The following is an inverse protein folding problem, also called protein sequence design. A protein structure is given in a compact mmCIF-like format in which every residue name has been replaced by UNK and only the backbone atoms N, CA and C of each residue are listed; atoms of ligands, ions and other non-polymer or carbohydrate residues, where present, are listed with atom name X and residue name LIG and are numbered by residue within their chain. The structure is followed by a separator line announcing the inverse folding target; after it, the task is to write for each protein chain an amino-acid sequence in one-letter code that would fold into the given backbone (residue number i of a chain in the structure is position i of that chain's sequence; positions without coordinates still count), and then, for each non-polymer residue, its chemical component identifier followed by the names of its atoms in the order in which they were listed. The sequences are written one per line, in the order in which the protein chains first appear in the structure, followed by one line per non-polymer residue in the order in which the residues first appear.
data_IF_095762506738
#
_entry.id   IF_095762506738
#
_cell.length_a   1.000
_cell.length_b   1.000
_cell.length_c   1.000
_cell.angle_alpha   90.00
_cell.angle_beta   90.00
_cell.angle_gamma   90.00
#
_symmetry.space_group_name_H-M   'P 1'
#
loop_
_entity.id
_entity.type
_entity.pdbx_description
1 polymer ?
#
# COMPACT_ATOMS: atom_id res chain seq x y z
N UNK A 1 -3.37 -7.15 5.54
CA UNK A 1 -2.05 -5.85 5.50
C UNK A 1 -1.94 -5.30 4.05
N UNK A 2 -2.60 -4.01 4.23
CA UNK A 2 -2.23 -3.32 3.00
C UNK A 2 -0.18 -2.93 2.61
N UNK A 3 -0.11 -2.61 1.65
CA UNK A 3 1.27 -2.21 1.26
C UNK A 3 1.44 -1.52 0.45
N UNK A 4 1.87 0.00 0.04
CA UNK A 4 1.97 0.37 -0.54
C UNK A 4 4.14 0.46 -1.33
N UNK A 5 4.09 0.06 -2.24
CA UNK A 5 5.94 -0.36 -2.17
C UNK A 5 6.42 0.67 -3.42
N UNK A 6 7.32 1.50 -2.85
CA UNK A 6 8.21 2.29 -3.35
C UNK A 6 9.87 1.74 -4.21
N UNK A 7 10.49 2.49 -4.11
CA UNK A 7 12.15 2.06 -4.34
C UNK A 7 12.85 2.19 -3.00
N UNK A 8 12.43 3.14 -2.23
CA UNK A 8 13.06 3.78 -1.01
C UNK A 8 12.05 3.88 0.43
N UNK A 9 11.16 3.14 0.28
CA UNK A 9 9.61 2.89 1.43
C UNK A 9 8.76 2.07 0.77
N UNK A 10 8.74 0.93 2.08
CA UNK A 10 7.53 0.44 2.06
C UNK A 10 6.11 1.29 3.07
N UNK A 11 4.99 1.70 2.70
CA UNK A 11 4.03 2.16 3.58
C UNK A 11 3.04 0.35 3.82
N UNK A 12 3.02 1.07 5.03
CA UNK A 12 2.23 -0.72 6.05
C UNK A 12 1.25 0.05 6.46
N UNK A 13 -0.03 -0.50 6.09
CA UNK A 13 -1.87 -0.59 6.75
C UNK A 13 -2.42 -2.18 7.08
N UNK A 14 -3.40 -1.97 8.35
CA UNK A 14 -3.72 -3.08 8.43
C UNK A 14 -5.06 -2.97 8.67
N UNK A 15 -6.19 -3.52 8.42
CA UNK A 15 -7.76 -3.65 8.63
C UNK A 15 -7.99 -4.15 10.25
N UNK A 16 -8.92 -2.82 10.58
CA UNK A 16 -9.82 -3.69 11.74
C UNK A 16 -9.97 -5.50 11.59
N UNK A 17 -10.15 -6.24 12.44
CA UNK A 17 -10.51 -7.10 12.94
C UNK A 17 -11.98 -7.66 11.85
N UNK A 18 -12.88 -6.56 11.63
CA UNK A 18 -13.97 -7.07 10.78
C UNK A 18 -13.71 -6.60 9.67
N UNK A 19 -12.68 -6.33 9.33
CA UNK A 19 -12.27 -5.94 7.86
C UNK A 19 -13.04 -4.68 7.13
N UNK A 20 -13.04 -3.33 7.90
CA UNK A 20 -14.01 -2.67 7.53
C UNK A 20 -13.28 -1.87 6.77
N UNK A 21 -12.38 -1.03 8.34
CA UNK A 21 -11.09 0.02 8.13
C UNK A 21 -9.83 -0.18 7.90
N UNK A 22 -9.34 0.53 7.30
CA UNK A 22 -7.54 0.42 7.16
C UNK A 22 -7.04 1.64 8.06
N UNK A 23 -6.25 1.10 9.24
CA UNK A 23 -5.28 2.12 9.47
C UNK A 23 -4.03 1.97 9.11
N UNK A 24 -3.19 3.23 9.86
CA UNK A 24 -2.13 3.19 9.24
C UNK A 24 -0.69 2.37 10.14
N UNK A 25 0.29 1.89 9.83
CA UNK A 25 1.35 1.42 10.85
C UNK A 25 2.58 2.15 11.34
N UNK A 26 3.09 1.84 10.06
CA UNK A 26 4.50 2.54 9.66
C UNK A 26 4.82 2.79 8.52
N UNK A 27 5.86 3.40 8.25
CA UNK A 27 6.58 3.08 6.80
C UNK A 27 8.61 2.77 6.79
N UNK A 28 8.66 1.32 6.62
CA UNK A 28 9.36 0.19 6.32
C UNK A 28 10.55 1.30 5.28
N UNK A 29 11.64 1.67 5.56
CA UNK A 29 12.92 2.01 4.87
C UNK A 29 13.62 0.84 4.01
N UNK A 30 13.20 0.87 2.88
CA UNK A 30 14.03 -0.33 2.31
C UNK A 30 15.13 0.38 0.83
N UNK A 31 15.93 -0.26 0.29
CA UNK A 31 16.58 0.15 -1.04
C UNK A 31 16.58 -1.07 -1.83
N UNK A 32 15.38 -0.66 -2.87
CA UNK A 32 15.30 -1.61 -4.10
C UNK A 32 16.32 -2.07 -4.95
N UNK A 33 17.14 -0.89 -5.55
CA UNK A 33 18.37 -1.34 -5.96
C UNK A 33 19.52 -1.79 -4.66
N UNK A 34 19.66 -2.23 -3.92
CA UNK A 34 20.26 -2.70 -3.11
C UNK A 34 19.93 -4.25 -2.55
N UNK A 35 18.88 -4.50 -2.85
CA UNK A 35 18.18 -5.28 -2.72
C UNK A 35 17.56 -5.61 -1.71
N UNK A 36 17.62 -4.40 -0.75
CA UNK A 36 17.09 -4.45 0.63
C UNK A 36 15.45 -3.92 0.85
N UNK A 37 14.76 -5.19 1.33
CA UNK A 37 13.35 -5.12 0.64
C UNK A 37 12.45 -4.79 2.15
N UNK A 38 13.30 -5.01 3.41
CA UNK A 38 12.53 -4.48 4.34
C UNK A 38 11.62 -5.85 4.87
N UNK A 39 11.92 -6.98 4.30
CA UNK A 39 11.36 -7.99 5.13
C UNK A 39 11.25 -8.77 6.21
N UNK A 40 12.44 -8.53 7.35
CA UNK A 40 12.40 -8.81 8.40
C UNK A 40 11.65 -8.24 9.52
N UNK A 41 11.25 -6.71 8.98
CA UNK A 41 10.45 -5.86 9.83
C UNK A 41 9.36 -6.41 9.65
N UNK A 42 8.73 -6.64 8.33
CA UNK A 42 7.35 -6.80 7.61
C UNK A 42 6.98 -8.33 8.83
N UNK A 43 8.35 -9.55 8.36
CA UNK A 43 7.79 -9.97 9.02
C UNK A 43 7.75 -10.23 10.57
N UNK A 44 7.99 -9.28 11.10
CA UNK A 44 7.40 -8.67 12.93
C UNK A 44 5.92 -8.53 13.12
N UNK A 45 5.78 -7.65 12.21
CA UNK A 45 4.50 -6.77 12.04
C UNK A 45 3.21 -8.25 11.54
N UNK A 46 3.84 -9.09 10.48
CA UNK A 46 3.24 -9.98 10.08
C UNK A 46 2.53 -11.16 11.14
N UNK A 47 3.17 -11.32 12.20
CA UNK A 47 3.19 -12.31 13.53
C UNK A 47 2.55 -11.16 14.43
N UNK A 48 2.59 -10.09 14.55
CA UNK A 48 2.26 -9.06 15.37
C UNK A 48 0.26 -8.70 14.97
N UNK A 49 0.25 -8.49 14.12
CA UNK A 49 -1.23 -8.25 13.93
C UNK A 49 -1.57 -9.66 13.17
N UNK A 50 -1.27 -10.86 13.11
CA UNK A 50 -1.75 -11.75 12.72
C UNK A 50 -2.44 -12.03 10.87
N UNK A 51 -1.57 -11.46 10.13
CA UNK A 51 -1.76 -11.33 8.81
C UNK A 51 -2.40 -12.35 8.13
N UNK A 52 -3.29 -12.64 7.58
CA UNK A 52 -3.74 -13.69 6.81
C UNK A 52 -3.94 -13.29 4.69
N UNK A 53 -3.47 -12.69 4.76
CA UNK A 53 -3.32 -12.10 3.57
C UNK A 53 -2.64 -10.32 3.16
N UNK A 54 -2.20 -10.27 1.90
CA UNK A 54 -1.31 -8.95 1.76
C UNK A 54 -2.54 -8.26 0.74
N UNK A 55 -2.19 -6.90 0.49
CA UNK A 55 -3.03 -6.03 -0.58
C UNK A 55 -1.79 -5.23 -0.83
N UNK A 56 -1.08 -5.22 -2.78
CA UNK A 56 -0.24 -4.08 -2.70
C UNK A 56 -0.80 -3.87 -4.02
N UNK A 57 -0.50 -1.90 -3.80
CA UNK A 57 -1.00 -1.01 -4.92
C UNK A 57 -0.47 -1.35 -5.60
N UNK A 58 -0.93 -1.12 -7.15
CA UNK A 58 -0.45 -1.60 -8.23
C UNK A 58 -0.51 -0.28 -9.82
N UNK A 59 0.40 0.74 -9.66
CA UNK A 59 0.23 2.14 -10.43
C UNK A 59 0.25 1.25 -11.95
N UNK A 60 -0.69 1.22 -12.54
CA UNK A 60 -1.51 1.10 -13.82
C UNK A 60 -1.21 2.39 -14.44
N UNK A 61 -0.98 2.64 -15.55
CA UNK A 61 -0.86 3.35 -16.44
C UNK A 61 -2.00 4.02 -17.14
N UNK A 62 -2.52 5.06 -17.33
CA UNK A 62 -3.95 5.54 -18.00
C UNK A 62 -4.54 4.90 -19.13
N UNK A 63 -3.34 3.95 -19.93
CA UNK A 63 -4.06 3.07 -21.12
C UNK A 63 -3.54 1.40 -20.34
N UNK A 64 -3.99 1.40 -18.71
CA UNK A 64 -3.78 -0.05 -18.75
C UNK A 64 -2.53 -0.73 -18.48
N UNK A 65 -1.76 -0.20 -19.41
CA UNK A 65 -0.36 -0.95 -19.61
C UNK A 65 0.53 -0.88 -18.34
N UNK A 66 1.30 -1.88 -17.93
CA UNK A 66 1.87 -2.30 -17.02
C UNK A 66 3.02 -1.36 -17.33
N UNK A 67 3.50 -0.56 -16.08
CA UNK A 67 4.85 0.08 -16.13
C UNK A 67 5.89 -0.45 -15.56
N UNK A 68 7.12 0.18 -15.28
CA UNK A 68 8.25 -0.67 -14.31
C UNK A 68 8.05 -0.84 -13.01
N UNK A 69 7.26 0.20 -12.42
CA UNK A 69 6.97 0.36 -11.12
C UNK A 69 5.93 -0.68 -10.61
N UNK A 70 4.93 -0.98 -11.58
CA UNK A 70 3.96 -1.99 -11.58
C UNK A 70 4.54 -3.34 -11.45
N UNK A 71 5.61 -3.85 -12.51
CA UNK A 71 6.75 -4.57 -12.19
C UNK A 71 7.45 -4.81 -10.96
N UNK A 72 7.76 -3.71 -10.41
CA UNK A 72 8.18 -4.26 -8.86
C UNK A 72 7.38 -4.55 -7.80
N UNK A 73 6.31 -3.75 -7.79
CA UNK A 73 5.24 -4.49 -6.58
C UNK A 73 4.74 -5.92 -7.38
N UNK A 74 4.66 -6.09 -8.08
CA UNK A 74 4.51 -7.69 -8.54
C UNK A 74 5.61 -8.40 -8.45
N UNK A 75 7.06 -8.53 -8.41
CA UNK A 75 8.23 -9.03 -8.04
C UNK A 75 8.03 -8.54 -5.98
N UNK A 76 7.96 -7.73 -5.34
CA UNK A 76 8.05 -7.60 -4.28
C UNK A 76 6.76 -8.70 -4.04
N UNK A 77 5.54 -8.62 -4.48
CA UNK A 77 4.47 -9.75 -4.33
C UNK A 77 4.75 -10.74 -4.11
N UNK A 78 5.69 -11.46 -5.09
CA UNK A 78 5.59 -12.87 -5.12
C UNK A 78 6.85 -13.07 -3.78
N UNK A 79 8.12 -12.11 -3.54
CA UNK A 79 8.97 -12.73 -2.21
C UNK A 79 7.87 -12.68 -1.16
N UNK A 80 6.82 -12.03 -0.99
CA UNK A 80 5.60 -12.02 0.01
C UNK A 80 4.94 -13.57 -0.08
N UNK A 81 4.41 -14.25 -0.68
CA UNK A 81 3.96 -15.48 -1.21
C UNK A 81 5.52 -16.13 -1.10
N UNK A 82 6.59 -16.58 -1.04
CA UNK A 82 7.54 -17.11 -1.00
C UNK A 82 7.56 -16.85 -0.07
N UNK A 83 8.16 -16.25 1.34
CA UNK A 83 8.04 -15.67 2.56
C UNK A 83 7.01 -16.35 3.44
N UNK A 84 5.39 -16.33 3.16
CA UNK A 84 4.48 -16.34 4.34
C UNK A 84 3.75 -16.96 3.85
N UNK A 85 3.91 -17.75 2.48
CA UNK A 85 2.86 -18.22 2.40
C UNK A 85 1.48 -17.92 2.63
N UNK A 86 1.33 -16.86 2.07
CA UNK A 86 -0.13 -16.12 2.05
C UNK A 86 -0.65 -15.27 0.97
N UNK A 87 -1.77 -15.60 0.54
CA UNK A 87 -2.82 -14.88 -0.63
C UNK A 87 -2.00 -13.43 -0.58
N UNK A 88 -2.16 -13.00 -2.26
CA UNK A 88 -1.38 -11.72 -2.31
C UNK A 88 -2.19 -10.81 -3.26
N UNK A 89 -3.07 -9.98 -3.03
CA UNK A 89 -3.90 -9.35 -3.59
C UNK A 89 -3.53 -7.79 -4.61
N UNK A 90 -3.96 -7.28 -5.49
CA UNK A 90 -3.34 -6.03 -6.22
C UNK A 90 -4.56 -5.45 -6.33
N UNK A 91 -4.41 -4.07 -5.76
CA UNK A 91 -5.19 -3.10 -5.94
C UNK A 91 -4.94 -1.91 -6.93
N UNK A 92 -5.75 -1.66 -7.77
CA UNK A 92 -5.37 -0.61 -8.70
C UNK A 92 -5.37 0.80 -8.20
N UNK A 93 -4.11 2.09 -8.43
CA UNK A 93 -3.95 2.78 -7.71
C UNK A 93 -4.63 4.18 -8.67
N UNK A 94 -5.32 3.84 -9.36
CA UNK A 94 -5.56 4.72 -10.32
C UNK A 94 -6.09 6.14 -9.85
N UNK A 95 -7.15 5.68 -8.35
CA UNK A 95 -7.69 6.98 -7.48
C UNK A 95 -7.39 7.91 -6.42
N UNK A 96 -5.97 7.06 -6.08
CA UNK A 96 -5.28 7.77 -4.63
C UNK A 96 -4.69 9.20 -4.91
N UNK A 97 -4.09 9.40 -5.98
CA UNK A 97 -3.20 10.77 -5.78
C UNK A 97 -4.10 12.14 -6.38
N UNK A 98 -4.81 12.13 -6.72
CA UNK A 98 -5.49 13.17 -7.19
C UNK A 98 -7.00 13.36 -6.13
N UNK A 99 -7.66 12.19 -5.96
CA UNK A 99 -8.64 12.25 -4.86
C UNK A 99 -7.87 12.61 -2.91
N UNK A 100 -6.96 12.18 -3.05
CA UNK A 100 -6.30 12.86 -2.15
C UNK A 100 -5.57 14.21 -2.15
N UNK A 101 -4.59 14.73 -2.94
CA UNK A 101 -4.93 15.79 -3.38
C UNK A 101 -6.00 16.86 -3.22
N UNK A 102 -6.87 16.40 -3.45
CA UNK A 102 -8.43 17.10 -3.22
C UNK A 102 -8.77 17.44 -1.57
N UNK A 103 -8.89 15.94 -1.15
CA UNK A 103 -9.36 16.11 0.49
C UNK A 103 -8.49 17.26 0.92
N UNK A 104 -7.27 17.43 0.82
CA UNK A 104 -6.01 18.12 1.49
C UNK A 104 -6.07 18.83 0.85
N UNK A 105 -6.70 19.73 -0.18
CA UNK A 105 -6.89 21.09 -0.36
C UNK A 105 -7.67 21.50 -0.07
N UNK A 106 -8.81 21.26 0.27
CA UNK A 106 -10.44 21.67 1.17
C UNK A 106 -10.06 21.75 2.25
N UNK A 107 -9.49 21.12 3.12
CA UNK A 107 -9.04 20.96 4.58
C UNK A 107 -7.91 21.67 5.53
N UNK A 108 -6.68 22.14 4.24
CA UNK A 108 -5.65 22.65 4.95
C UNK A 108 -5.14 23.37 3.75
N UNK A 109 -4.65 25.04 4.19
CA UNK A 109 -4.13 25.94 3.77
C UNK A 109 -2.24 25.54 3.86
N UNK A 110 -1.92 24.13 3.13
CA UNK A 110 -0.55 23.48 3.58
C UNK A 110 0.10 23.68 2.30
N UNK A 111 1.41 23.59 2.08
CA UNK A 111 2.50 23.85 1.13
C UNK A 111 2.29 22.39 0.06
N UNK A 112 2.61 22.40 -0.82
CA UNK A 112 2.46 21.30 -2.25
C UNK A 112 3.42 20.36 -1.61
N UNK A 113 4.71 20.38 -1.12
CA UNK A 113 5.94 19.19 -0.22
C UNK A 113 5.01 18.87 0.84
N UNK A 114 4.10 19.53 1.58
CA UNK A 114 3.72 19.27 3.07
C UNK A 114 2.26 18.16 2.58
N UNK A 115 1.93 18.24 1.26
CA UNK A 115 0.69 17.78 1.15
C UNK A 115 1.40 16.44 0.89
N UNK A 116 2.19 16.19 -0.23
CA UNK A 116 2.77 15.28 -0.72
C UNK A 116 3.35 13.99 0.49
N UNK A 117 4.04 14.49 1.43
CA UNK A 117 4.55 14.04 2.33
C UNK A 117 3.30 13.52 3.21
N UNK A 118 2.12 14.18 3.21
CA UNK A 118 0.55 13.44 3.93
C UNK A 118 0.34 12.03 3.00
N UNK A 119 0.30 12.51 1.85
CA UNK A 119 -0.02 11.33 0.39
C UNK A 119 0.32 10.35 0.61
N UNK A 120 1.86 10.73 0.83
CA UNK A 120 3.03 9.35 1.23
C UNK A 120 2.63 8.34 2.33
N UNK A 121 2.50 9.09 3.17
CA UNK A 121 2.07 8.58 4.52
C UNK A 121 0.41 7.58 4.88
N UNK A 122 -0.35 8.03 3.87
CA UNK A 122 -1.60 7.49 3.93
C UNK A 122 -2.29 6.68 2.52
N UNK A 123 -0.65 6.33 2.07
CA UNK A 123 -1.09 5.92 0.54
C UNK A 123 -1.35 4.39 0.70
N UNK A 124 -0.89 3.78 1.69
CA UNK A 124 -1.07 2.06 2.00
C UNK A 124 -2.23 2.27 2.83
N UNK A 125 -2.79 3.24 3.42
CA UNK A 125 -4.37 3.02 3.91
C UNK A 125 -4.75 3.02 2.81
N UNK A 126 -5.08 4.13 1.76
CA UNK A 126 -6.26 4.18 0.78
C UNK A 126 -6.48 3.21 -0.10
N UNK A 127 -5.34 1.63 -0.28
CA UNK A 127 -4.84 1.26 -0.77
C UNK A 127 -5.85 0.04 -0.30
N UNK A 128 -6.02 0.03 0.67
CA UNK A 128 -6.20 -1.11 1.69
C UNK A 128 -8.04 -0.91 1.96
N UNK A 129 -8.47 0.42 1.95
CA UNK A 129 -9.70 0.72 2.09
C UNK A 129 -10.30 0.64 1.11
N UNK A 130 -9.60 1.10 0.00
CA UNK A 130 -10.40 0.79 -1.66
C UNK A 130 -10.61 -0.94 -1.96
N UNK A 131 -9.73 -1.75 -1.31
CA UNK A 131 -9.72 -2.94 -0.95
C UNK A 131 -10.83 -3.76 -0.80
N UNK A 132 -11.05 -3.00 0.44
CA UNK A 132 -11.48 -3.53 1.74
C UNK A 132 -13.47 -3.14 1.46
N UNK A 133 -13.71 -1.55 0.94
CA UNK A 133 -15.09 -1.46 0.39
C UNK A 133 -15.36 -2.30 -0.44
N UNK A 134 -14.59 -2.81 -1.57
CA UNK A 134 -14.84 -3.10 -3.28
C UNK A 134 -15.40 -4.46 -2.62
N UNK A 135 -14.65 -5.22 -1.86
CA UNK A 135 -14.53 -6.60 -1.26
C UNK A 135 -16.17 -6.85 -0.45
N UNK A 136 -16.23 -5.20 0.52
CA UNK A 136 -17.52 -5.56 1.66
C UNK A 136 -19.10 -5.25 0.49
N UNK A 137 -18.88 -4.24 -0.57
CA UNK A 137 -20.28 -4.53 -1.38
C UNK A 137 -20.42 -5.64 -2.32
N UNK A 138 -20.06 -6.80 -1.45
CA UNK A 138 -20.16 -7.95 -2.09
C UNK A 138 -21.66 -8.91 -1.53
N UNK A 139 -22.20 -7.76 -0.46
CA UNK A 139 -23.36 -8.66 -0.20
C UNK A 139 -24.67 -7.39 -0.16
#
# INVERSE_FOLDING_TARGET
MGLDVGSKTVGIAVSDPFGWTAQGVEIIRINEDRGEFGLKRLQELVKEYQVTKFVIGLPKNMNNSIGPRAEASMHYGEKLKELFDLPVDYQDERLTTVQAERMLVEQADTSRAKRKKVIDKLAAVMILQNYLDRTSNKF
#
